data_IF_711210729990
#
_entry.id   IF_711210729990
#
_cell.length_a   1.000
_cell.length_b   1.000
_cell.length_c   1.000
_cell.angle_alpha   90.00
_cell.angle_beta   90.00
_cell.angle_gamma   90.00
#
_symmetry.space_group_name_H-M   'P 1'
#
loop_
_entity.id
_entity.type
_entity.pdbx_description
1 polymer ?
#
# COMPACT_ATOMS: atom_id res chain seq x y z
N UNK A 1 -17.17 -14.10 17.39
CA UNK A 1 -17.51 -12.52 18.80
C UNK A 1 -16.15 -12.83 19.17
N UNK A 2 -14.90 -13.38 19.03
CA UNK A 2 -13.41 -13.20 19.27
C UNK A 2 -12.93 -12.34 18.22
N UNK A 3 -13.10 -12.97 16.54
CA UNK A 3 -12.44 -12.13 15.88
C UNK A 3 -13.22 -11.00 15.56
N UNK A 4 -14.02 -10.69 15.80
CA UNK A 4 -14.78 -9.45 15.56
C UNK A 4 -14.22 -8.01 16.38
N UNK A 5 -14.03 -8.59 17.31
CA UNK A 5 -13.12 -7.62 18.60
C UNK A 5 -11.84 -7.43 18.17
N UNK A 6 -11.12 -8.24 17.64
CA UNK A 6 -9.61 -7.76 17.25
C UNK A 6 -9.51 -7.21 16.15
N UNK A 7 -10.18 -7.34 15.07
CA UNK A 7 -10.89 -7.01 13.98
C UNK A 7 -11.04 -5.13 13.88
N UNK A 8 -11.85 -4.75 14.72
CA UNK A 8 -12.73 -3.34 15.20
C UNK A 8 -12.32 -2.62 16.24
N UNK A 9 -10.52 -3.24 16.54
CA UNK A 9 -10.23 -2.37 17.09
C UNK A 9 -9.09 -1.36 16.58
N UNK A 10 -9.41 0.33 16.89
CA UNK A 10 -8.72 1.64 16.40
C UNK A 10 -7.01 1.02 16.28
N UNK A 11 -6.67 0.89 17.01
CA UNK A 11 -5.06 0.21 17.18
C UNK A 11 -4.75 -1.10 16.11
N UNK A 12 -5.66 -1.79 15.90
CA UNK A 12 -4.99 -2.59 14.88
C UNK A 12 -5.20 -2.60 13.92
N UNK A 13 -6.42 -1.64 13.41
CA UNK A 13 -6.63 -0.95 12.19
C UNK A 13 -5.38 -0.39 11.49
N UNK A 14 -4.98 0.98 13.04
CA UNK A 14 -3.74 1.46 13.13
C UNK A 14 -2.40 1.26 12.44
N UNK A 15 -2.18 -0.20 13.00
CA UNK A 15 -1.30 -0.81 12.76
C UNK A 15 -1.22 -1.81 11.41
N UNK A 16 -2.33 -2.37 11.11
CA UNK A 16 -2.67 -2.71 9.84
C UNK A 16 -2.84 -1.73 8.38
N UNK A 17 -2.89 -0.05 8.69
CA UNK A 17 -2.22 0.37 7.22
C UNK A 17 -1.66 1.03 7.74
N UNK A 18 -0.61 1.25 9.08
CA UNK A 18 0.97 1.52 8.81
C UNK A 18 2.10 0.35 8.22
N UNK A 19 1.54 -1.01 8.69
CA UNK A 19 2.29 -2.15 7.58
C UNK A 19 2.02 -2.45 6.35
N UNK A 20 0.48 -2.15 5.94
CA UNK A 20 0.10 -2.02 4.22
C UNK A 20 1.07 -1.05 3.34
N UNK A 21 1.33 0.41 4.61
CA UNK A 21 2.12 1.42 3.90
C UNK A 21 3.42 1.63 3.66
N UNK A 22 3.84 0.41 4.78
CA UNK A 22 5.56 0.00 4.03
C UNK A 22 5.73 -1.04 2.70
N UNK A 23 4.72 -1.55 3.12
CA UNK A 23 4.66 -3.02 1.96
C UNK A 23 4.70 -2.69 0.75
N UNK A 24 3.24 -1.31 0.24
CA UNK A 24 3.14 -0.85 -0.55
C UNK A 24 4.45 -0.01 -0.84
N UNK A 25 5.24 0.58 -0.33
CA UNK A 25 6.63 1.26 -0.51
C UNK A 25 7.67 -0.01 -0.90
N UNK A 26 7.68 -0.85 -0.12
CA UNK A 26 9.14 -1.92 -1.10
C UNK A 26 8.21 -2.10 -1.91
N UNK A 27 6.91 -2.35 -2.32
CA UNK A 27 6.87 -2.69 -3.70
C UNK A 27 7.13 -2.26 -4.80
N UNK A 28 6.54 -0.91 -4.26
CA UNK A 28 7.23 0.50 -5.49
C UNK A 28 8.49 0.17 -5.69
N UNK A 29 9.64 0.08 -4.85
CA UNK A 29 10.44 0.25 -5.32
C UNK A 29 11.17 -0.93 -6.12
N UNK A 30 10.89 -2.03 -5.70
CA UNK A 30 10.47 -3.41 -6.47
C UNK A 30 10.35 -3.40 -7.81
N UNK A 31 9.09 -3.01 -8.17
CA UNK A 31 8.35 -2.48 -9.15
C UNK A 31 9.25 -1.40 -9.84
N UNK A 32 9.55 -0.58 -9.71
CA UNK A 32 10.72 0.65 -10.29
C UNK A 32 11.73 0.09 -10.97
N UNK A 33 12.60 -1.18 -9.81
CA UNK A 33 13.89 -1.72 -10.38
C UNK A 33 13.58 -2.40 -11.67
N UNK A 34 12.75 -3.14 -11.59
CA UNK A 34 11.98 -4.32 -12.53
C UNK A 34 11.67 -3.72 -13.63
N UNK A 35 10.74 -2.76 -13.76
CA UNK A 35 10.76 -1.81 -14.60
C UNK A 35 12.07 -1.11 -15.32
N UNK A 36 12.97 -0.63 -14.69
CA UNK A 36 14.27 -0.08 -14.96
C UNK A 36 15.24 -1.19 -15.89
N UNK A 37 15.01 -2.49 -15.01
CA UNK A 37 16.23 -3.37 -16.06
C UNK A 37 15.70 -4.94 -16.25
N UNK A 38 14.01 -4.54 -16.98
CA UNK A 38 13.72 -6.12 -17.08
C UNK A 38 12.82 -5.82 -17.75
N UNK A 39 12.14 -4.99 -18.01
CA UNK A 39 10.91 -4.72 -19.27
C UNK A 39 11.27 -4.39 -20.39
N UNK A 40 10.44 -4.65 -21.39
CA UNK A 40 10.55 -4.43 -23.02
C UNK A 40 10.06 -2.93 -22.65
N UNK A 41 10.07 -2.23 -24.08
CA UNK A 41 9.80 -1.23 -24.79
C UNK A 41 7.79 -1.37 -24.45
N UNK A 42 7.66 -2.71 -25.05
CA UNK A 42 6.39 -2.92 -25.81
C UNK A 42 5.12 -3.26 -24.34
N UNK A 43 5.74 -3.52 -23.46
CA UNK A 43 5.13 -3.75 -22.22
C UNK A 43 5.14 -2.14 -20.87
N UNK A 44 4.82 -1.09 -21.38
CA UNK A 44 5.10 -0.15 -21.04
C UNK A 44 4.20 0.14 -20.31
N UNK A 45 3.10 0.04 -20.50
CA UNK A 45 1.35 0.43 -20.47
C UNK A 45 1.24 -0.64 -18.79
N UNK A 46 1.63 -1.75 -19.04
CA UNK A 46 1.28 -2.89 -17.61
C UNK A 46 2.72 -2.37 -16.55
N UNK A 47 3.55 -2.06 -17.03
CA UNK A 47 4.85 -1.22 -16.08
C UNK A 47 3.54 -0.36 -15.57
N UNK A 48 3.34 0.61 -15.99
CA UNK A 48 2.59 1.68 -15.83
C UNK A 48 1.26 1.44 -14.60
N UNK A 49 0.36 0.54 -14.87
CA UNK A 49 -0.86 -0.16 -14.24
C UNK A 49 -0.24 -0.49 -12.58
N UNK A 50 1.21 -1.18 -13.16
CA UNK A 50 1.46 -1.68 -11.51
C UNK A 50 2.13 -0.54 -10.81
N UNK A 51 2.81 0.46 -11.46
CA UNK A 51 3.07 1.67 -10.66
C UNK A 51 1.91 2.24 -10.16
N UNK A 52 0.80 2.39 -10.78
CA UNK A 52 0.00 3.05 -10.64
C UNK A 52 -1.31 2.45 -9.09
N UNK A 53 -0.88 1.76 -9.30
CA UNK A 53 -1.81 0.52 -8.39
C UNK A 53 -0.74 0.26 -7.14
N UNK A 54 0.52 0.58 -7.00
CA UNK A 54 0.79 0.68 -5.95
C UNK A 54 0.68 1.97 -5.43
N UNK A 55 1.12 2.82 -6.10
CA UNK A 55 0.66 4.45 -5.89
C UNK A 55 -0.69 5.01 -4.91
N UNK A 56 -1.56 4.10 -5.66
CA UNK A 56 -3.14 4.33 -5.01
C UNK A 56 -3.20 3.65 -3.84
N UNK A 57 -2.81 2.14 -3.79
CA UNK A 57 -2.79 1.33 -2.47
C UNK A 57 -1.67 1.88 -1.27
N UNK A 58 -0.67 2.87 -1.70
CA UNK A 58 -0.21 3.48 -0.61
C UNK A 58 -1.04 4.82 -0.46
N UNK A 59 -1.36 5.63 -0.81
CA UNK A 59 -2.30 6.47 -1.02
C UNK A 59 -2.96 6.38 -0.15
N UNK A 60 -3.94 5.32 -0.24
CA UNK A 60 -4.97 4.91 1.02
C UNK A 60 -4.39 4.57 2.35
N UNK A 61 -3.47 3.46 2.03
CA UNK A 61 -3.14 3.40 3.03
C UNK A 61 -2.81 4.44 4.26
N UNK A 62 -2.44 5.49 3.56
CA UNK A 62 -1.44 6.76 4.04
C UNK A 62 -3.08 7.49 4.86
N UNK A 63 -3.92 7.77 4.08
CA UNK A 63 -5.16 8.31 4.09
C UNK A 63 -5.84 7.85 5.47
N UNK A 64 -5.71 5.92 5.30
CA UNK A 64 -6.50 5.47 6.91
C UNK A 64 -5.53 5.92 8.14
N UNK A 65 -4.15 6.27 8.04
CA UNK A 65 -3.28 6.04 9.05
C UNK A 65 -3.68 7.68 9.65
N UNK A 66 -3.59 8.33 8.74
CA UNK A 66 -4.22 10.07 8.99
C UNK A 66 -5.23 10.19 9.68
N UNK A 67 -6.23 9.46 9.22
CA UNK A 67 -7.77 8.89 9.80
C UNK A 67 -7.96 8.66 11.11
N UNK A 68 -7.42 7.70 11.46
CA UNK A 68 -7.29 6.80 12.80
C UNK A 68 -6.20 8.12 13.55
N UNK A 69 -5.09 8.34 13.17
CA UNK A 69 -4.60 9.46 14.37
C UNK A 69 -5.53 11.05 14.20
N UNK A 70 -6.17 11.44 13.34
CA UNK A 70 -7.19 12.66 13.29
C UNK A 70 -8.58 12.21 14.23
N UNK A 71 -8.36 10.76 14.43
CA UNK A 71 -9.95 10.70 15.46
C UNK A 71 -9.60 10.54 16.89
N UNK A 72 -8.41 10.20 17.41
CA UNK A 72 -7.77 10.17 18.74
C UNK A 72 -7.26 11.82 19.38
#
# INVERSE_FOLDING_TARGET
MFLQIILMSPMFDFMMSVFGALLFSVYLVIDIDAIMNHYSEEDYIIACIMIYMDIVGLFLRILEILNEINKN
#
